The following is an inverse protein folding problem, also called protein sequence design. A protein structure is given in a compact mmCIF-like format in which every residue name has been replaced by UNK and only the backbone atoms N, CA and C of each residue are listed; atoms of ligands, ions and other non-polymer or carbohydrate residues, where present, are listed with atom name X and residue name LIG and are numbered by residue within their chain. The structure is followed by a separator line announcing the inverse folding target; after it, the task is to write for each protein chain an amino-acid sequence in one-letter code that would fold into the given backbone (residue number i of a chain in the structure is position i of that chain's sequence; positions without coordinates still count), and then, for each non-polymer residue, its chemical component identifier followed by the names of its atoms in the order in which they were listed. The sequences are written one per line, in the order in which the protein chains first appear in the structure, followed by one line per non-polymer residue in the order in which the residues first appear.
data_IF_793885307330
#
_entry.id   IF_793885307330
#
_cell.length_a   1.000
_cell.length_b   1.000
_cell.length_c   1.000
_cell.angle_alpha   90.00
_cell.angle_beta   90.00
_cell.angle_gamma   90.00
#
_symmetry.space_group_name_H-M   'P 1'
#
loop_
_entity.id
_entity.type
_entity.pdbx_description
1 polymer ?
#
# COMPACT_ATOMS: atom_id res chain seq x y z
N UNK A 1 9.39 -19.77 20.91
CA UNK A 1 8.84 -18.50 21.35
C UNK A 1 8.41 -17.78 19.98
N UNK A 2 7.53 -16.96 19.52
CA UNK A 2 7.21 -16.60 18.50
C UNK A 2 7.87 -15.29 18.07
N UNK A 3 9.07 -15.81 17.25
CA UNK A 3 9.67 -14.42 16.67
C UNK A 3 8.88 -13.37 15.72
N UNK A 4 8.31 -12.43 16.65
CA UNK A 4 7.83 -11.62 15.72
C UNK A 4 8.72 -10.12 14.85
N UNK A 5 8.63 -10.89 13.94
CA UNK A 5 9.42 -10.10 13.03
C UNK A 5 9.43 -8.54 12.66
N UNK A 6 9.28 -7.66 13.12
CA UNK A 6 8.84 -6.40 12.98
C UNK A 6 9.04 -5.81 11.62
N UNK A 7 9.56 -6.37 10.60
CA UNK A 7 9.16 -6.94 8.97
C UNK A 7 8.24 -7.36 8.20
N UNK A 8 7.64 -8.06 9.32
CA UNK A 8 6.71 -9.12 8.84
C UNK A 8 5.26 -8.36 9.62
N UNK A 9 5.14 -7.53 10.44
CA UNK A 9 4.00 -6.56 11.15
C UNK A 9 3.80 -5.44 9.82
N UNK A 10 5.10 -5.23 9.53
CA UNK A 10 4.53 -3.83 8.15
C UNK A 10 5.11 -4.71 6.84
N UNK A 11 3.67 -5.17 6.22
CA UNK A 11 4.06 -5.96 4.62
C UNK A 11 4.66 -4.62 4.20
N UNK A 12 4.64 -3.91 4.08
CA UNK A 12 4.21 -2.32 2.94
C UNK A 12 5.95 -2.20 2.70
N UNK A 13 6.45 -2.41 4.07
CA UNK A 13 8.36 -2.67 4.25
C UNK A 13 8.84 -3.48 4.00
N UNK A 14 8.32 -4.79 4.22
CA UNK A 14 8.76 -6.06 3.71
C UNK A 14 8.44 -6.32 2.16
N UNK A 15 7.76 -5.63 1.36
CA UNK A 15 7.45 -5.69 0.08
C UNK A 15 8.20 -4.95 -0.53
N UNK A 16 8.48 -3.57 -0.38
CA UNK A 16 9.52 -2.56 -0.66
C UNK A 16 10.94 -3.23 -0.34
N UNK A 17 11.45 -3.96 0.61
CA UNK A 17 12.73 -4.59 0.22
C UNK A 17 12.92 -5.96 -0.38
N UNK A 18 12.25 -6.85 -0.30
CA UNK A 18 11.40 -7.89 -1.17
C UNK A 18 11.44 -7.61 -3.06
N UNK A 19 10.85 -6.44 -3.16
CA UNK A 19 10.60 -6.07 -4.59
C UNK A 19 12.34 -5.82 -5.76
N UNK A 20 11.76 -6.13 -6.77
CA UNK A 20 12.98 -5.56 -8.11
C UNK A 20 13.26 -4.55 -7.63
N UNK A 21 14.83 -3.99 -7.48
CA UNK A 21 14.88 -2.26 -6.94
C UNK A 21 14.67 -1.32 -8.56
N UNK A 22 14.36 -2.18 -9.63
CA UNK A 22 13.65 -0.81 -10.31
C UNK A 22 12.34 -0.53 -9.86
N UNK A 23 10.93 -1.44 -9.55
CA UNK A 23 10.05 -1.40 -9.18
C UNK A 23 10.06 -0.34 -7.95
N UNK A 24 10.81 -1.02 -6.90
CA UNK A 24 10.90 -0.37 -5.50
C UNK A 24 11.70 1.59 -6.07
N UNK A 25 12.42 1.90 -6.69
CA UNK A 25 12.87 3.18 -7.41
C UNK A 25 11.39 3.90 -7.54
N UNK A 26 10.94 2.96 -8.75
CA UNK A 26 9.39 3.93 -9.32
C UNK A 26 8.65 4.38 -8.28
N UNK A 27 8.40 3.21 -7.35
CA UNK A 27 7.10 3.64 -6.36
C UNK A 27 7.68 4.47 -5.31
N UNK A 28 8.79 5.04 -4.77
CA UNK A 28 9.73 6.08 -4.23
C UNK A 28 9.06 7.21 -4.69
N UNK A 29 10.15 7.18 -6.35
CA UNK A 29 9.65 8.12 -6.96
C UNK A 29 7.54 8.85 -7.08
N UNK A 30 6.98 7.75 -7.15
CA UNK A 30 5.62 8.06 -7.11
C UNK A 30 5.17 9.11 -5.89
N UNK A 31 5.19 7.94 -4.92
CA UNK A 31 5.01 8.54 -3.52
C UNK A 31 5.57 9.85 -2.95
N UNK A 32 7.20 10.10 -3.32
CA UNK A 32 7.44 11.35 -3.52
C UNK A 32 6.80 12.66 -4.37
N UNK A 33 6.59 12.33 -5.43
CA UNK A 33 5.57 12.83 -6.08
C UNK A 33 4.26 13.30 -5.66
N UNK A 34 3.54 12.14 -5.55
CA UNK A 34 2.42 12.53 -4.63
C UNK A 34 2.68 13.43 -3.61
N UNK A 35 3.58 13.48 -2.64
CA UNK A 35 3.60 14.78 -1.43
C UNK A 35 4.09 15.74 -2.15
N UNK A 36 4.51 15.97 -3.16
CA UNK A 36 4.74 17.20 -3.87
C UNK A 36 3.49 17.76 -4.40
N UNK A 37 2.71 17.20 -5.10
CA UNK A 37 1.58 17.09 -5.90
C UNK A 37 0.75 18.19 -4.31
N UNK A 38 0.72 17.74 -3.29
CA UNK A 38 0.09 18.00 -1.75
C UNK A 38 0.55 18.87 -1.50
N UNK A 39 1.94 19.22 -1.58
CA UNK A 39 2.43 20.49 -1.27
C UNK A 39 2.30 21.50 -1.96
N UNK A 40 2.28 21.38 -3.33
CA UNK A 40 2.02 22.66 -4.58
C UNK A 40 0.36 22.97 -4.52
N UNK A 41 -0.36 21.74 -3.84
CA UNK A 41 -2.00 22.27 -3.71
C UNK A 41 -2.22 23.23 -2.28
N UNK A 42 -1.49 22.92 -1.29
CA UNK A 42 -1.44 23.43 -0.01
C UNK A 42 -0.82 24.95 -0.33
N UNK A 43 0.41 25.05 -1.15
CA UNK A 43 1.16 26.30 -1.49
C UNK A 43 -0.43 27.34 -2.44
N UNK A 44 -1.29 26.43 -2.83
CA UNK A 44 -1.93 27.04 -3.68
C UNK A 44 -1.38 27.28 -5.12
N UNK A 45 -0.16 26.87 -5.80
CA UNK A 45 0.60 26.51 -7.21
C UNK A 45 -0.50 26.07 -7.92
N UNK A 46 -1.20 24.81 -7.62
CA UNK A 46 -2.41 24.05 -8.12
C UNK A 46 -3.52 24.20 -7.22
N UNK A 47 -4.39 23.77 -7.82
CA UNK A 47 -5.80 23.34 -7.63
C UNK A 47 -5.83 22.60 -6.57
N UNK A 48 -6.20 23.07 -4.99
CA UNK A 48 -6.06 22.78 -3.66
C UNK A 48 -6.91 21.12 -3.24
N UNK A 49 -8.01 21.54 -4.08
CA UNK A 49 -9.35 20.80 -4.46
C UNK A 49 -9.33 19.00 -4.87
N UNK A 50 -8.11 19.32 -5.76
CA UNK A 50 -8.01 18.22 -7.01
C UNK A 50 -6.38 17.51 -6.49
N UNK A 51 -5.92 18.60 -5.78
CA UNK A 51 -4.32 17.77 -5.90
C UNK A 51 -4.28 17.57 -4.39
N UNK A 52 -4.51 17.88 -3.31
CA UNK A 52 -4.31 17.25 -2.44
C UNK A 52 -5.06 15.34 -2.70
N UNK A 53 -6.09 15.71 -2.94
CA UNK A 53 -6.46 13.98 -2.99
C UNK A 53 -6.31 13.35 -3.56
N UNK A 54 -5.68 13.86 -4.75
CA UNK A 54 -4.81 13.00 -6.09
C UNK A 54 -3.51 12.71 -5.37
N UNK A 55 -2.82 13.35 -4.62
CA UNK A 55 -1.39 13.69 -4.40
C UNK A 55 -1.67 12.07 -3.28
N UNK A 56 -2.78 12.13 -2.01
CA UNK A 56 -2.71 10.91 -1.11
C UNK A 56 -2.42 10.07 -1.51
N UNK A 57 -3.91 10.22 -3.15
CA UNK A 57 -4.22 8.30 -3.58
C UNK A 57 -2.85 8.09 -3.99
N UNK A 58 -2.37 8.52 -4.87
CA UNK A 58 -0.82 8.08 -5.33
C UNK A 58 0.20 7.64 -4.21
N UNK A 59 0.50 8.37 -3.24
CA UNK A 59 1.11 7.89 -2.32
C UNK A 59 0.96 6.69 -1.37
N UNK A 60 -0.20 6.65 -0.98
CA UNK A 60 -1.19 5.85 -0.75
C UNK A 60 -0.87 4.33 -1.78
N UNK A 61 -1.79 4.46 -2.79
CA UNK A 61 -1.42 3.26 -3.63
C UNK A 61 -0.27 2.46 -3.47
N UNK A 62 0.62 3.17 -3.48
CA UNK A 62 2.38 2.85 -3.79
C UNK A 62 3.05 2.42 -2.45
N UNK A 63 2.32 2.87 -1.44
CA UNK A 63 3.26 2.51 0.34
C UNK A 63 1.99 1.11 0.43
N UNK A 64 1.26 1.39 -0.04
CA UNK A 64 0.02 -0.01 0.57
C UNK A 64 0.02 -1.28 -0.56
N UNK A 65 1.32 -2.21 -0.66
CA UNK A 65 1.51 -3.22 -0.90
C UNK A 65 1.31 -4.22 -0.59
N UNK A 66 0.81 -5.45 -0.85
CA UNK A 66 0.90 -6.58 0.22
C UNK A 66 1.27 -7.96 -0.70
N UNK A 67 1.67 -8.95 0.34
CA UNK A 67 2.28 -10.12 -0.56
C UNK A 67 0.60 -10.93 -0.27
N UNK A 68 0.66 -11.40 -1.87
CA UNK A 68 -0.86 -12.14 -2.03
C UNK A 68 -0.41 -13.71 -2.23
N UNK A 69 -1.24 -14.60 -2.04
CA UNK A 69 -0.96 -16.02 -1.96
C UNK A 69 -0.02 -16.40 -3.27
N UNK A 70 0.44 -17.05 -3.06
CA UNK A 70 1.23 -17.75 -4.05
C UNK A 70 2.57 -16.42 -4.62
N UNK A 71 3.09 -15.71 -3.53
CA UNK A 71 3.99 -15.09 -4.11
C UNK A 71 3.65 -13.85 -4.75
N UNK A 72 2.82 -13.56 -5.27
CA UNK A 72 2.27 -12.00 -5.77
C UNK A 72 2.45 -11.26 -5.05
N UNK A 73 2.91 -9.72 -5.70
CA UNK A 73 3.05 -8.91 -4.85
C UNK A 73 2.46 -8.26 -5.56
N UNK A 74 1.37 -7.04 -4.80
CA UNK A 74 0.27 -6.30 -5.68
C UNK A 74 -0.36 -5.26 -4.66
N UNK A 75 -0.83 -3.95 -5.24
CA UNK A 75 -1.47 -3.31 -4.67
C UNK A 75 -2.43 -3.39 -3.36
N UNK A 76 -3.14 -2.50 -2.36
CA UNK A 76 -4.33 -2.85 -1.62
C UNK A 76 -5.89 -2.36 -2.28
N UNK A 77 -5.67 -1.59 -3.45
CA UNK A 77 -6.85 -1.55 -4.43
C UNK A 77 -6.76 -3.13 -5.52
N UNK A 78 -7.52 -4.39 -4.71
CA UNK A 78 -7.76 -5.40 -5.71
C UNK A 78 -7.61 -5.72 -6.70
N UNK A 79 -7.74 -6.87 -7.27
CA UNK A 79 -7.69 -7.61 -8.58
C UNK A 79 -9.28 -7.15 -8.51
N UNK A 80 -9.68 -6.47 -10.13
CA UNK A 80 -10.59 -6.20 -10.14
C UNK A 80 -11.58 -6.85 -11.11
N UNK A 81 -10.84 -8.12 -11.07
CA UNK A 81 -11.42 -9.69 -11.86
C UNK A 81 -11.78 -10.25 -10.61
N UNK A 82 -11.91 -9.86 -9.42
CA UNK A 82 -12.49 -10.48 -8.35
C UNK A 82 -14.08 -11.19 -8.78
N UNK A 83 -14.23 -12.19 -8.72
CA UNK A 83 -15.91 -12.89 -9.22
C UNK A 83 -16.37 -13.12 -7.69
N UNK A 84 -16.14 -12.95 -6.65
CA UNK A 84 -16.88 -12.92 -5.63
C UNK A 84 -16.45 -11.93 -4.37
N UNK A 85 -17.34 -11.41 -3.57
CA UNK A 85 -17.11 -10.81 -2.25
C UNK A 85 -16.39 -11.34 -1.35
N UNK A 86 -16.19 -12.56 -1.52
CA UNK A 86 -15.04 -13.42 -0.19
C UNK A 86 -13.73 -12.74 -0.71
N UNK A 87 -13.76 -12.96 -2.21
CA UNK A 87 -12.33 -12.72 -2.51
C UNK A 87 -11.85 -11.11 -2.64
N UNK A 88 -12.42 -10.92 -2.81
CA UNK A 88 -12.11 -9.22 -2.34
C UNK A 88 -11.66 -8.98 -1.34
N UNK A 89 -12.93 -8.88 0.01
CA UNK A 89 -12.77 -9.34 1.32
C UNK A 89 -11.64 -9.85 1.61
N UNK A 90 -11.40 -10.91 1.19
CA UNK A 90 -9.88 -11.49 2.09
C UNK A 90 -8.43 -10.70 0.61
N UNK A 91 -8.49 -10.28 -0.22
CA UNK A 91 -7.65 -9.54 -1.04
C UNK A 91 -7.65 -8.03 -0.47
N UNK A 92 -8.37 -7.63 0.43
CA UNK A 92 -8.04 -6.44 1.08
C UNK A 92 -7.31 -6.43 1.98
N UNK A 93 -7.01 -7.51 2.34
CA UNK A 93 -5.86 -8.01 3.85
C UNK A 93 -6.80 -6.47 4.97
N UNK A 94 -7.95 -6.48 5.47
CA UNK A 94 -7.90 -5.44 6.26
C UNK A 94 -8.24 -6.29 7.67
N UNK A 95 -6.85 -6.93 7.83
CA UNK A 95 -6.81 -7.96 8.70
C UNK A 95 -5.69 -7.26 10.26
N UNK A 96 -5.74 -6.01 10.33
CA UNK A 96 -5.30 -5.19 10.98
C UNK A 96 -5.36 -5.76 12.72
N UNK A 97 -6.71 -6.50 12.94
CA UNK A 97 -6.74 -7.31 13.99
C UNK A 97 -6.23 -8.61 14.01
N UNK A 98 -5.69 -9.21 13.06
CA UNK A 98 -5.53 -10.62 12.60
C UNK A 98 -4.37 -10.99 13.63
N UNK A 99 -3.52 -10.50 14.57
CA UNK A 99 -2.28 -10.50 15.23
C UNK A 99 -3.44 -10.45 16.60
N UNK A 100 -4.62 -10.31 16.98
CA UNK A 100 -4.59 -10.26 18.00
C UNK A 100 -6.11 -11.80 18.11
N UNK A 101 -6.53 -11.98 16.94
CA UNK A 101 -7.23 -13.33 16.77
C UNK A 101 -6.56 -14.12 16.95
N UNK A 102 -5.63 -14.35 16.48
CA UNK A 102 -4.31 -15.36 16.14
C UNK A 102 -3.63 -15.56 17.87
N UNK A 103 -3.72 -15.21 18.38
CA UNK A 103 -3.29 -15.29 19.88
C UNK A 103 -4.06 -16.21 20.78
N UNK A 104 -5.36 -16.94 20.20
CA UNK A 104 -5.83 -17.72 21.01
C UNK A 104 -5.56 -19.32 20.42
#
# INVERSE_FOLDING_TARGET
MPDISFLELFQGIATLVHSDPHLMIGRIGLMLLGFLLMYLGYKGVLEALLMIPMGLGMATVNAGVLTFAGGKHGTLFLDPLATTNDQGMTQMQIDWLQPIYSLT
#
